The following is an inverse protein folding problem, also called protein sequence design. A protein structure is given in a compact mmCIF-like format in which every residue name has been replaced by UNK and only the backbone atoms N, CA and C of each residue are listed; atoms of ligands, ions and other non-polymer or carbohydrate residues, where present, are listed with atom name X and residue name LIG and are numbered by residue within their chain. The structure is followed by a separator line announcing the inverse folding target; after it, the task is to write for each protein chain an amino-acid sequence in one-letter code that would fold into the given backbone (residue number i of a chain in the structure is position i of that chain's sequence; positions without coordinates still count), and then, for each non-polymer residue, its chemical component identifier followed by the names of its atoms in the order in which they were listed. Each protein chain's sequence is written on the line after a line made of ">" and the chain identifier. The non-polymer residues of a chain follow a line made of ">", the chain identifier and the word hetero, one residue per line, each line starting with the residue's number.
data_IF_546179229534
#
_entry.id   IF_546179229534
#
_cell.length_a   1.000
_cell.length_b   1.000
_cell.length_c   1.000
_cell.angle_alpha   90.00
_cell.angle_beta   90.00
_cell.angle_gamma   90.00
#
_symmetry.space_group_name_H-M   'P 1'
#
loop_
_entity.id
_entity.type
_entity.pdbx_description
1 polymer ?
#
# COMPACT_ATOMS: atom_id res chain seq x y z
N UNK A 1 2.13 -40.92 21.20
CA UNK A 1 3.08 -39.67 20.80
C UNK A 1 2.96 -39.63 18.92
N UNK A 2 3.23 -39.89 18.47
CA UNK A 2 3.25 -38.97 17.41
C UNK A 2 2.65 -38.65 16.34
N UNK A 3 1.17 -38.73 17.39
CA UNK A 3 0.13 -37.93 16.53
C UNK A 3 0.00 -36.59 17.08
N UNK A 4 0.30 -36.46 18.41
CA UNK A 4 0.10 -35.27 19.17
C UNK A 4 1.74 -34.43 18.39
N UNK A 5 2.58 -34.67 18.14
CA UNK A 5 3.33 -33.78 17.96
C UNK A 5 3.11 -33.37 16.22
N UNK A 6 2.36 -33.91 15.43
CA UNK A 6 1.75 -33.75 14.30
C UNK A 6 0.88 -32.74 14.52
N UNK A 7 -0.13 -32.53 15.74
CA UNK A 7 -0.99 -31.99 16.08
C UNK A 7 -0.94 -30.61 16.66
N UNK A 8 0.44 -30.50 17.34
CA UNK A 8 1.16 -29.45 17.87
C UNK A 8 1.78 -28.70 16.58
N UNK A 9 2.33 -29.38 15.10
CA UNK A 9 2.74 -28.93 14.35
C UNK A 9 1.70 -27.83 13.34
N UNK A 10 0.82 -28.86 13.26
CA UNK A 10 -0.33 -27.80 12.06
C UNK A 10 -1.32 -27.40 12.91
N UNK A 11 -1.33 -26.82 14.48
CA UNK A 11 -1.43 -26.03 14.91
C UNK A 11 -0.90 -24.44 14.80
N UNK A 12 0.80 -24.42 15.43
CA UNK A 12 1.82 -23.67 14.93
C UNK A 12 1.15 -23.20 13.44
N UNK A 13 1.25 -23.91 12.20
CA UNK A 13 1.65 -23.35 10.98
C UNK A 13 -0.03 -22.55 10.62
N UNK A 14 -1.06 -23.10 11.43
CA UNK A 14 -2.38 -22.68 11.48
C UNK A 14 -1.83 -20.95 11.70
N UNK A 15 -1.17 -20.39 13.07
CA UNK A 15 -1.25 -19.20 13.77
C UNK A 15 -0.58 -18.49 12.75
N UNK A 16 0.52 -19.18 12.37
CA UNK A 16 1.83 -17.41 11.52
C UNK A 16 0.52 -17.37 9.90
N UNK A 17 -0.30 -18.48 9.75
CA UNK A 17 -1.05 -17.58 8.32
C UNK A 17 -2.37 -16.17 8.58
N UNK A 18 -2.60 -16.82 9.94
CA UNK A 18 -3.41 -15.95 10.51
C UNK A 18 -2.63 -14.39 10.89
N UNK A 19 -1.81 -14.27 11.32
CA UNK A 19 -0.79 -13.52 11.77
C UNK A 19 -0.64 -12.38 10.54
N UNK A 20 -0.13 -12.83 9.23
CA UNK A 20 0.27 -12.29 7.71
C UNK A 20 -1.21 -11.44 7.25
N UNK A 21 -2.18 -12.12 7.68
CA UNK A 21 -3.57 -11.84 6.93
C UNK A 21 -3.82 -10.23 7.89
N UNK A 22 -3.65 -10.45 9.18
CA UNK A 22 -4.02 -9.15 9.62
C UNK A 22 -3.09 -8.17 9.48
N UNK A 23 -1.90 -8.37 9.37
CA UNK A 23 -0.81 -7.70 9.31
C UNK A 23 -1.32 -7.11 7.57
N UNK A 24 -1.48 -7.79 6.66
CA UNK A 24 -1.81 -6.85 5.37
C UNK A 24 -2.79 -5.89 5.56
N UNK A 25 -3.86 -6.54 6.11
CA UNK A 25 -5.03 -5.94 6.50
C UNK A 25 -4.83 -4.19 6.59
N UNK A 26 -3.91 -4.69 7.97
CA UNK A 26 -3.72 -3.07 8.75
C UNK A 26 -2.69 -2.39 7.98
N UNK A 27 -2.13 -2.98 7.10
CA UNK A 27 -1.11 -2.02 6.59
C UNK A 27 -1.75 -1.52 4.98
N UNK A 28 -2.61 -2.19 4.43
CA UNK A 28 -3.65 -1.60 3.71
C UNK A 28 -4.76 -0.14 4.11
N UNK A 29 -5.27 -0.61 5.25
CA UNK A 29 -5.68 0.31 5.97
C UNK A 29 -4.74 1.67 5.92
N UNK A 30 -3.90 1.44 6.36
CA UNK A 30 -2.82 2.55 6.70
C UNK A 30 -2.54 3.69 5.56
N UNK A 31 -2.33 2.77 3.97
CA UNK A 31 -1.77 3.23 2.92
C UNK A 31 -3.14 3.95 2.32
N UNK A 32 -4.38 3.33 2.75
CA UNK A 32 -5.61 4.05 1.93
C UNK A 32 -5.50 5.48 2.91
N UNK A 33 -5.29 5.41 4.34
CA UNK A 33 -4.90 6.76 5.21
C UNK A 33 -4.12 8.24 4.67
N UNK A 34 -2.80 7.36 4.33
CA UNK A 34 -2.15 8.11 4.09
C UNK A 34 -2.20 8.60 2.43
N UNK A 35 -2.66 7.60 1.77
CA UNK A 35 -3.24 8.06 0.06
C UNK A 35 -4.28 9.24 0.12
N UNK A 36 -5.47 8.95 1.00
CA UNK A 36 -6.43 10.27 1.30
C UNK A 36 -6.62 11.60 1.89
N UNK A 37 -5.72 11.49 3.15
CA UNK A 37 -5.52 11.95 4.41
C UNK A 37 -3.81 13.04 4.75
N UNK A 38 -3.23 11.80 4.43
CA UNK A 38 -1.34 12.39 4.84
C UNK A 38 -0.90 12.77 3.88
N UNK A 39 -0.79 12.55 2.87
CA UNK A 39 -0.42 12.86 1.60
C UNK A 39 -0.80 13.63 0.55
N UNK A 40 -2.62 13.33 0.87
CA UNK A 40 -3.35 13.54 -0.28
C UNK A 40 -3.37 13.34 -1.71
N UNK A 41 -2.62 12.20 -2.09
CA UNK A 41 -2.82 11.65 -3.40
C UNK A 41 -3.87 11.68 -4.32
N UNK A 42 -5.07 11.45 -3.66
CA UNK A 42 -6.27 11.34 -3.79
C UNK A 42 -6.86 12.99 -4.84
N UNK A 43 -6.09 13.93 -4.29
CA UNK A 43 -6.34 15.33 -5.28
C UNK A 43 -5.94 15.38 -6.44
N UNK A 44 -4.90 14.42 -7.28
CA UNK A 44 -4.72 14.28 -8.16
C UNK A 44 -5.20 13.23 -8.91
N UNK A 45 -5.13 12.02 -8.29
CA UNK A 45 -4.95 10.45 -8.83
C UNK A 45 -6.35 10.20 -8.93
N UNK A 46 -6.82 8.98 -9.43
CA UNK A 46 -8.02 8.25 -10.06
C UNK A 46 -7.69 7.00 -8.95
N UNK A 47 -8.17 6.39 -7.82
CA UNK A 47 -8.34 5.29 -7.33
C UNK A 47 -9.31 5.08 -6.75
N UNK A 48 -10.13 4.24 -7.76
CA UNK A 48 -11.62 3.79 -7.19
C UNK A 48 -11.60 2.82 -5.83
N UNK A 49 -10.58 2.19 -5.42
CA UNK A 49 -10.76 1.25 -4.40
C UNK A 49 -10.46 2.54 -2.91
N UNK A 50 -9.68 3.70 -3.39
CA UNK A 50 -9.49 4.91 -2.50
C UNK A 50 -10.78 6.19 -2.35
N UNK A 51 -11.55 5.80 -3.03
CA UNK A 51 -12.78 6.36 -3.81
C UNK A 51 -12.59 7.90 -3.99
N UNK A 52 -11.52 7.64 -5.00
CA UNK A 52 -10.74 9.58 -5.40
C UNK A 52 -11.18 9.22 -7.05
N UNK A 53 -10.84 10.49 -7.15
CA UNK A 53 -11.59 10.94 -8.71
C UNK A 53 -10.25 12.32 -9.12
N UNK A 54 -9.94 12.42 -8.67
CA UNK A 54 -8.24 13.70 -9.57
C UNK A 54 -7.97 13.28 -10.61
N UNK A 55 -7.74 13.89 -11.30
CA UNK A 55 -7.37 13.92 -13.02
C UNK A 55 -6.15 14.70 -13.38
N UNK A 56 -5.51 15.73 -11.93
CA UNK A 56 -4.22 15.86 -12.60
C UNK A 56 -2.86 14.79 -12.67
N UNK A 57 -3.36 14.05 -12.18
CA UNK A 57 -1.82 13.30 -11.94
C UNK A 57 -2.68 12.03 -12.89
N UNK A 58 -1.59 10.82 -13.19
CA UNK A 58 -2.08 9.20 -14.17
C UNK A 58 -3.17 9.38 -13.29
N UNK A 59 -4.32 8.18 -13.85
CA UNK A 59 -4.94 7.38 -13.73
C UNK A 59 -4.39 5.92 -13.38
N UNK A 60 -4.72 5.62 -11.95
CA UNK A 60 -3.53 4.93 -11.45
C UNK A 60 -4.67 3.46 -11.10
N UNK A 61 -5.83 3.68 -11.44
CA UNK A 61 -5.94 1.70 -12.10
C UNK A 61 -5.81 1.36 -13.33
N UNK A 62 -5.21 2.68 -13.85
CA UNK A 62 -5.21 1.88 -15.40
C UNK A 62 -3.51 1.69 -16.32
N UNK A 63 -2.72 2.31 -15.73
CA UNK A 63 -1.17 2.27 -15.62
C UNK A 63 -0.75 1.16 -14.80
N UNK A 64 -0.11 0.25 -15.30
CA UNK A 64 1.33 -0.67 -14.92
C UNK A 64 2.13 -0.14 -13.70
N UNK A 65 2.03 -0.77 -12.69
CA UNK A 65 3.04 -0.02 -11.96
C UNK A 65 3.93 -1.31 -11.07
N UNK A 66 4.82 -1.08 -10.08
CA UNK A 66 5.42 -2.37 -9.27
C UNK A 66 5.48 -1.21 -7.94
N UNK A 67 5.93 -2.08 -6.63
CA UNK A 67 5.99 -1.29 -5.85
C UNK A 67 7.63 -0.48 -6.15
N UNK A 68 8.21 -0.80 -6.27
CA UNK A 68 9.49 -0.60 -6.32
C UNK A 68 9.09 1.10 -7.42
N UNK A 69 8.56 0.76 -9.03
CA UNK A 69 8.37 1.98 -9.17
C UNK A 69 7.56 3.04 -8.82
N UNK A 70 6.32 3.11 -7.73
CA UNK A 70 5.86 3.75 -7.26
C UNK A 70 6.75 4.44 -5.87
N UNK A 71 6.93 3.55 -5.54
CA UNK A 71 8.05 4.15 -3.97
C UNK A 71 9.01 5.17 -4.90
N UNK A 72 10.05 5.02 -5.69
CA UNK A 72 10.53 6.35 -6.59
C UNK A 72 9.78 7.11 -6.49
N UNK A 73 8.99 6.94 -7.22
CA UNK A 73 7.85 8.50 -7.99
C UNK A 73 7.36 9.08 -7.06
N UNK A 74 7.22 8.46 -5.54
CA UNK A 74 6.76 8.60 -4.43
C UNK A 74 8.29 9.63 -3.27
N UNK A 75 8.66 9.20 -3.66
CA UNK A 75 10.19 9.92 -3.03
C UNK A 75 10.67 11.01 -3.44
N UNK A 76 10.73 11.20 -5.17
CA UNK A 76 11.70 12.12 -5.52
C UNK A 76 10.78 12.75 -6.49
N UNK A 77 9.33 12.05 -6.57
CA UNK A 77 8.14 13.40 -7.17
C UNK A 77 8.48 13.33 -8.80
N UNK A 78 8.01 14.10 -9.61
CA UNK A 78 7.96 14.51 -10.80
C UNK A 78 7.25 15.67 -11.08
N UNK A 79 7.84 16.46 -11.78
CA UNK A 79 6.75 17.66 -12.36
C UNK A 79 6.10 18.06 -11.56
N UNK A 80 4.67 18.49 -10.74
CA UNK A 80 3.46 19.24 -10.16
C UNK A 80 3.23 18.19 -9.21
N UNK A 81 3.78 16.96 -9.09
CA UNK A 81 3.64 15.62 -8.06
C UNK A 81 4.75 15.91 -7.22
N UNK A 82 4.83 16.40 -5.67
CA UNK A 82 5.48 16.67 -4.60
C UNK A 82 7.04 15.15 -4.46
N UNK A 83 7.77 15.27 -4.49
CA UNK A 83 9.01 14.51 -3.95
C UNK A 83 8.54 14.68 -2.25
N UNK A 84 7.71 13.24 -2.15
CA UNK A 84 6.87 13.39 -0.52
C UNK A 84 8.09 12.61 0.58
N UNK A 85 9.69 11.97 -0.06
CA UNK A 85 10.84 11.72 0.53
C UNK A 85 11.08 12.39 0.94
N UNK A 86 12.03 13.17 -0.10
CA UNK A 86 13.17 13.91 -0.46
C UNK A 86 12.25 15.44 0.25
N UNK A 87 11.61 15.63 0.15
CA UNK A 87 10.72 16.97 1.16
C UNK A 87 10.45 16.59 2.55
N UNK A 88 10.36 15.64 2.95
CA UNK A 88 10.20 14.88 4.20
C UNK A 88 8.64 15.32 4.24
N UNK A 89 7.85 15.02 3.81
CA UNK A 89 6.50 14.87 3.66
C UNK A 89 6.00 13.43 4.61
N UNK A 90 6.44 13.06 4.11
CA UNK A 90 6.25 11.32 4.35
C UNK A 90 7.67 10.85 4.32
N UNK A 91 7.74 10.01 6.12
CA UNK A 91 8.47 8.71 6.34
C UNK A 91 8.84 7.70 5.15
N UNK A 92 10.18 7.18 4.94
CA UNK A 92 10.17 5.79 4.57
C UNK A 92 9.25 5.18 4.65
N UNK A 93 8.93 4.88 6.13
CA UNK A 93 7.72 3.59 6.43
C UNK A 93 6.63 3.80 5.84
N UNK A 94 6.20 5.26 5.53
CA UNK A 94 4.70 5.58 4.95
C UNK A 94 5.22 5.61 3.57
N UNK A 95 6.12 5.79 3.02
CA UNK A 95 6.06 5.89 1.95
C UNK A 95 6.09 4.03 1.35
N UNK A 96 6.44 3.21 1.84
CA UNK A 96 7.19 1.74 1.84
C UNK A 96 4.77 1.78 1.93
N UNK A 97 4.34 1.97 2.91
CA UNK A 97 3.05 1.84 3.21
C UNK A 97 2.05 1.83 1.94
N UNK A 98 2.18 3.55 1.68
CA UNK A 98 1.35 3.87 0.83
C UNK A 98 1.72 2.96 -0.89
N UNK A 99 2.86 2.26 -0.99
CA UNK A 99 3.43 2.15 -2.15
C UNK A 99 2.66 0.36 -2.30
N UNK A 100 2.78 0.05 -1.67
CA UNK A 100 2.19 -0.88 -1.10
C UNK A 100 0.66 -0.51 -1.57
N UNK A 101 0.06 0.06 -0.72
CA UNK A 101 -1.75 0.48 -0.75
C UNK A 101 -1.87 0.98 -1.98
N UNK A 102 -0.97 1.33 -3.57
CA UNK A 102 -1.35 1.68 -4.37
C UNK A 102 -1.42 0.16 -5.66
N UNK A 103 -0.54 0.06 -5.34
CA UNK A 103 -0.13 -1.30 -6.03
C UNK A 103 -1.25 -2.08 -6.23
N UNK A 104 -1.82 -2.95 -4.58
CA UNK A 104 -2.36 -3.55 -4.50
C UNK A 104 -3.83 -3.40 -4.47
N UNK A 105 -4.33 -1.83 -4.73
CA UNK A 105 -5.75 -1.43 -4.85
C UNK A 105 -6.16 -1.19 -5.97
N UNK A 106 -4.81 -0.62 -6.88
CA UNK A 106 -5.43 -0.65 -8.30
C UNK A 106 -5.52 -1.66 -9.13
N UNK A 107 -6.99 -1.01 -9.47
CA UNK A 107 -7.60 -2.02 -10.87
C UNK A 107 -8.70 -2.46 -10.17
N UNK A 108 -8.56 -3.13 -8.53
CA UNK A 108 -9.52 -3.63 -7.92
C UNK A 108 -10.38 -2.70 -7.14
N UNK A 109 -11.97 -3.08 -7.51
CA UNK A 109 -12.94 -2.26 -7.08
C UNK A 109 -14.33 -2.95 -6.70
#
# INVERSE_FOLDING_TARGET
>A
MKILKFLLIAFFVSITSSLNTFADEAKMKKGLEIFNETAGCAACHVLKAAGSVGNIGPNLDTVSMTIESVTDMVTHGLGVMPAFGEGEILTKEEIDIVSYYVVNAAGKW
#
